data_IF_894016876120
#
_entry.id   IF_894016876120
#
_cell.length_a   1.000
_cell.length_b   1.000
_cell.length_c   1.000
_cell.angle_alpha   90.00
_cell.angle_beta   90.00
_cell.angle_gamma   90.00
#
_symmetry.space_group_name_H-M   'P 1'
#
loop_
_entity.id
_entity.type
_entity.pdbx_description
1 polymer ?
#
# COMPACT_ATOMS: atom_id res chain seq x y z
N UNK A 1 0.49 -55.57 31.32
CA UNK A 1 0.14 -55.85 30.19
C UNK A 1 -0.97 -55.22 30.10
N UNK A 2 -1.76 -54.11 29.97
CA UNK A 2 -3.38 -53.66 29.48
C UNK A 2 -3.29 -52.79 28.69
N UNK A 3 -3.81 -52.39 27.01
CA UNK A 3 -3.91 -51.68 26.67
C UNK A 3 -4.06 -50.29 26.49
N UNK A 4 -3.71 -49.17 25.94
CA UNK A 4 -4.30 -48.06 25.46
C UNK A 4 -5.87 -47.49 25.06
N UNK A 5 -6.50 -46.37 25.33
CA UNK A 5 -6.97 -45.89 24.42
C UNK A 5 -6.65 -44.36 24.87
N UNK A 6 -7.02 -43.53 23.36
CA UNK A 6 -7.54 -42.23 23.41
C UNK A 6 -6.34 -41.02 23.70
N UNK A 7 -6.64 -40.52 22.63
CA UNK A 7 -5.83 -38.88 22.36
C UNK A 7 -7.14 -37.77 21.75
N UNK A 8 -6.97 -36.60 21.82
CA UNK A 8 -5.65 -35.78 21.72
C UNK A 8 -5.91 -34.02 22.63
N UNK A 9 -4.54 -33.44 22.08
CA UNK A 9 -4.59 -32.19 22.66
C UNK A 9 -5.40 -31.34 23.34
N UNK A 10 -5.26 -30.38 23.92
CA UNK A 10 -5.24 -29.05 24.14
C UNK A 10 -4.55 -28.33 25.66
N UNK A 11 -4.08 -26.87 25.35
CA UNK A 11 -3.92 -26.13 24.45
C UNK A 11 -2.87 -24.75 24.87
N UNK A 12 -2.40 -24.61 23.85
CA UNK A 12 -1.84 -23.23 23.54
C UNK A 12 -1.99 -22.49 24.39
N UNK A 13 -1.90 -21.61 25.23
CA UNK A 13 -2.72 -20.78 25.72
C UNK A 13 -1.87 -19.35 24.62
N UNK A 14 -3.00 -19.04 23.91
CA UNK A 14 -3.11 -17.38 23.03
C UNK A 14 -3.51 -16.55 24.36
N UNK A 15 -2.77 -15.91 24.32
CA UNK A 15 -2.67 -14.70 24.96
C UNK A 15 -3.63 -13.93 24.02
N UNK A 16 -4.99 -13.45 24.54
CA UNK A 16 -6.02 -12.73 24.09
C UNK A 16 -5.76 -11.31 24.35
N UNK A 17 -5.17 -10.69 23.34
CA UNK A 17 -4.82 -9.04 23.25
C UNK A 17 -6.15 -8.81 22.54
N UNK A 18 -7.07 -7.84 23.67
CA UNK A 18 -8.59 -7.01 23.71
C UNK A 18 -7.80 -5.78 22.77
N UNK A 19 -8.19 -5.90 21.33
CA UNK A 19 -7.93 -4.64 20.59
C UNK A 19 -9.20 -4.41 19.54
N UNK A 20 -10.28 -3.74 20.12
CA UNK A 20 -11.54 -3.44 19.37
C UNK A 20 -11.10 -3.23 17.67
N UNK A 21 -9.99 -3.00 17.22
CA UNK A 21 -9.81 -2.52 16.42
C UNK A 21 -10.02 -4.00 14.95
N UNK A 22 -10.75 -4.13 14.09
CA UNK A 22 -10.42 -5.38 13.00
C UNK A 22 -10.05 -4.47 12.25
N UNK A 23 -8.35 -5.05 12.85
CA UNK A 23 -7.90 -4.57 11.05
C UNK A 23 -8.41 -4.66 9.89
N UNK A 24 -8.70 -3.72 9.50
CA UNK A 24 -9.26 -3.73 7.87
C UNK A 24 -8.24 -3.86 7.16
N UNK A 25 -8.28 -5.19 6.63
CA UNK A 25 -7.38 -5.61 5.67
C UNK A 25 -7.82 -4.87 4.81
N UNK A 26 -6.72 -4.14 3.80
CA UNK A 26 -7.22 -3.21 2.85
C UNK A 26 -6.83 -3.87 1.42
N UNK A 27 -6.36 -5.21 1.19
CA UNK A 27 -6.99 -5.83 0.05
C UNK A 27 -7.96 -6.66 0.41
N UNK A 28 -8.62 -7.34 1.37
CA UNK A 28 -9.54 -7.31 1.34
C UNK A 28 -10.84 -6.73 0.88
N UNK A 29 -10.84 -5.09 1.29
CA UNK A 29 -11.27 -3.77 1.24
C UNK A 29 -11.15 -3.53 -0.07
N UNK A 30 -10.29 -3.80 -1.05
CA UNK A 30 -9.94 -3.17 -2.23
C UNK A 30 -10.52 -4.10 -3.33
N UNK A 31 -10.90 -5.70 -2.91
CA UNK A 31 -11.53 -6.35 -3.69
C UNK A 31 -12.79 -6.60 -3.48
N UNK A 32 -13.12 -6.37 -2.34
CA UNK A 32 -14.87 -6.19 -2.52
C UNK A 32 -15.81 -4.68 -2.66
N UNK A 33 -15.18 -3.97 -2.74
CA UNK A 33 -15.47 -2.56 -2.85
C UNK A 33 -14.67 -1.57 -4.46
N UNK A 34 -13.28 -2.48 -4.96
CA UNK A 34 -12.60 -1.55 -6.05
C UNK A 34 -12.26 -0.08 -5.68
N UNK A 35 -12.43 0.98 -6.21
CA UNK A 35 -11.95 2.29 -5.74
C UNK A 35 -12.78 2.53 -4.39
N UNK A 36 -12.02 2.73 -3.55
CA UNK A 36 -13.03 3.15 -2.11
C UNK A 36 -11.90 4.69 -1.50
N UNK A 37 -10.86 5.04 -2.68
CA UNK A 37 -10.80 6.73 -2.62
C UNK A 37 -10.83 7.20 -3.76
N UNK A 38 -10.82 8.34 -3.66
CA UNK A 38 -11.18 8.80 -5.50
C UNK A 38 -10.58 10.41 -5.35
N UNK A 39 -10.58 11.03 -4.64
CA UNK A 39 -10.20 12.38 -4.63
C UNK A 39 -9.13 12.59 -3.97
N UNK A 40 -7.82 13.49 -4.67
CA UNK A 40 -6.48 13.59 -3.96
C UNK A 40 -6.59 14.78 -2.75
N UNK A 41 -5.51 14.50 -1.61
CA UNK A 41 -5.36 15.21 -0.55
C UNK A 41 -5.21 16.94 -1.17
N UNK A 42 -5.90 17.87 -0.21
CA UNK A 42 -4.84 18.97 -0.25
C UNK A 42 -3.94 19.17 0.41
N UNK A 43 -3.66 18.00 1.11
CA UNK A 43 -1.83 18.06 1.95
C UNK A 43 -1.05 17.54 -0.04
N UNK A 44 -1.39 16.73 -0.59
CA UNK A 44 -0.59 16.04 -1.63
C UNK A 44 -1.13 17.32 -2.97
N UNK A 45 -1.89 17.92 -3.39
CA UNK A 45 -1.83 19.23 -4.02
C UNK A 45 -0.77 20.43 -3.48
N UNK A 46 -0.19 20.79 -1.77
CA UNK A 46 0.34 21.27 -2.09
C UNK A 46 1.83 20.75 -1.46
N UNK A 47 2.38 19.70 -1.95
CA UNK A 47 3.21 18.87 -2.03
C UNK A 47 3.78 18.79 -3.22
N UNK A 48 2.47 18.84 -4.24
CA UNK A 48 3.33 18.82 -5.27
C UNK A 48 3.86 20.32 -6.02
N UNK A 49 3.01 21.26 -5.92
CA UNK A 49 3.86 22.80 -5.89
C UNK A 49 4.90 22.56 -5.23
N UNK A 50 5.44 22.02 -3.64
CA UNK A 50 6.96 21.98 -3.00
C UNK A 50 7.76 21.61 -3.92
N UNK A 51 7.16 20.09 -4.69
CA UNK A 51 8.08 19.35 -5.41
C UNK A 51 8.41 19.90 -6.82
N UNK A 52 7.32 20.90 -7.34
CA UNK A 52 7.83 21.48 -8.53
C UNK A 52 8.89 22.44 -8.40
N UNK A 53 8.81 23.29 -7.31
CA UNK A 53 9.62 24.42 -6.41
C UNK A 53 11.00 23.54 -6.59
N UNK A 54 11.18 22.45 -6.16
CA UNK A 54 12.50 21.79 -5.72
C UNK A 54 12.68 21.43 -6.85
N UNK A 55 12.42 21.00 -7.79
CA UNK A 55 12.34 20.36 -8.76
C UNK A 55 12.97 18.70 -8.93
N UNK A 56 11.86 18.39 -7.69
CA UNK A 56 11.90 16.93 -7.79
C UNK A 56 11.27 15.93 -8.97
N UNK A 57 11.67 14.93 -9.43
CA UNK A 57 11.67 14.43 -10.54
C UNK A 57 10.61 12.91 -10.47
N UNK A 58 11.47 12.35 -9.70
CA UNK A 58 11.38 10.68 -9.28
C UNK A 58 10.33 10.62 -7.97
N UNK A 59 9.40 9.86 -7.96
CA UNK A 59 8.24 9.94 -6.87
C UNK A 59 7.66 8.49 -6.31
N UNK A 60 8.68 8.05 -4.94
CA UNK A 60 7.57 7.16 -4.62
C UNK A 60 6.02 7.39 -4.27
N UNK A 61 5.22 6.48 -4.26
CA UNK A 61 3.81 6.96 -3.64
C UNK A 61 4.13 5.48 -2.69
N UNK A 62 3.89 5.63 -1.53
CA UNK A 62 4.03 4.42 -0.42
C UNK A 62 2.82 4.06 0.09
N UNK A 63 2.08 3.13 -0.28
CA UNK A 63 1.23 2.90 -0.03
C UNK A 63 0.04 3.96 -0.90
N UNK A 64 0.46 3.13 -2.39
CA UNK A 64 -0.40 3.55 -3.75
C UNK A 64 -1.85 3.37 -3.26
N UNK A 65 -2.73 2.62 -2.95
CA UNK A 65 -3.83 1.80 -2.97
C UNK A 65 -4.06 1.90 -4.39
N UNK A 66 -5.44 2.33 -4.80
CA UNK A 66 -5.48 2.45 -5.96
C UNK A 66 -5.59 3.50 -7.12
N UNK A 67 -4.67 4.06 -6.27
CA UNK A 67 -3.70 5.44 -7.37
C UNK A 67 -4.48 6.77 -6.98
N UNK A 68 -5.45 7.54 -6.58
CA UNK A 68 -5.88 8.74 -6.59
C UNK A 68 -4.78 9.67 -6.41
N UNK A 69 -3.70 9.84 -5.72
CA UNK A 69 -2.57 10.57 -5.76
C UNK A 69 -1.88 9.95 -6.88
N UNK A 70 -1.34 8.92 -6.90
CA UNK A 70 -0.17 8.19 -8.38
C UNK A 70 -0.92 9.05 -9.66
N UNK A 71 -2.17 9.08 -10.15
CA UNK A 71 -2.59 9.58 -11.19
C UNK A 71 -2.84 10.99 -11.07
N UNK A 72 -2.78 11.77 -9.91
CA UNK A 72 -2.54 13.11 -9.95
C UNK A 72 -1.13 13.59 -10.55
N UNK A 73 0.18 12.69 -9.88
CA UNK A 73 1.56 12.95 -9.77
C UNK A 73 1.81 12.72 -11.47
N UNK A 74 1.36 11.35 -11.58
CA UNK A 74 1.48 11.21 -13.20
C UNK A 74 0.63 12.29 -14.03
N UNK A 75 -0.16 12.63 -14.14
CA UNK A 75 -0.41 13.59 -14.53
C UNK A 75 0.09 15.35 -14.33
N UNK A 76 0.41 15.34 -13.44
CA UNK A 76 1.60 16.63 -13.24
C UNK A 76 2.90 16.28 -13.88
N UNK A 77 3.36 15.44 -14.52
CA UNK A 77 4.86 14.81 -15.34
C UNK A 77 5.66 14.61 -14.42
N UNK A 78 5.69 14.25 -13.16
CA UNK A 78 6.32 13.20 -12.65
C UNK A 78 6.83 12.14 -12.79
N UNK A 79 8.07 11.10 -13.01
CA UNK A 79 7.88 9.88 -12.63
C UNK A 79 7.58 9.15 -11.33
N UNK A 80 6.98 8.44 -11.42
CA UNK A 80 5.86 7.39 -10.21
C UNK A 80 6.46 6.64 -10.35
N UNK A 81 6.74 6.13 -9.23
CA UNK A 81 6.43 4.35 -8.80
C UNK A 81 5.74 4.45 -7.93
N UNK A 82 5.01 4.03 -7.78
CA UNK A 82 3.36 3.31 -6.54
C UNK A 82 4.47 1.42 -6.06
N UNK A 83 3.77 1.55 -4.54
CA UNK A 83 4.03 0.21 -4.42
C UNK A 83 2.97 -0.08 -2.90
N UNK A 84 2.33 -0.71 -2.60
CA UNK A 84 1.18 -1.21 -1.79
C UNK A 84 1.44 -2.35 -1.44
N UNK A 85 0.51 -3.10 -0.19
CA UNK A 85 0.75 -4.27 0.16
C UNK A 85 -0.55 -4.81 0.14
N UNK A 86 -1.48 -4.00 -0.90
CA UNK A 86 -2.93 -5.08 -1.69
C UNK A 86 -2.56 -5.84 -3.24
N UNK A 87 -2.23 -6.65 -3.46
CA UNK A 87 -2.79 -7.02 -4.94
C UNK A 87 -3.71 -6.56 -5.51
N UNK A 88 -4.65 -6.70 -5.28
CA UNK A 88 -6.05 -5.95 -5.60
C UNK A 88 -6.22 -4.52 -5.76
N UNK A 89 -5.26 -3.88 -5.00
CA UNK A 89 -5.41 -2.33 -5.23
C UNK A 89 -4.20 -1.71 -6.09
N UNK A 90 -3.03 -2.91 -6.60
CA UNK A 90 -2.31 -2.80 -7.61
C UNK A 90 -2.67 -3.03 -9.09
N UNK A 91 -3.81 -4.33 -8.88
CA UNK A 91 -4.72 -4.58 -10.19
C UNK A 91 -4.87 -3.89 -10.59
N UNK A 92 -5.97 -3.12 -9.92
CA UNK A 92 -6.72 -1.63 -10.72
C UNK A 92 -5.65 -0.56 -11.02
N UNK A 93 -5.01 -0.34 -10.40
CA UNK A 93 -4.06 1.09 -10.77
C UNK A 93 -3.54 0.75 -11.95
N UNK A 94 -2.92 -0.41 -12.02
CA UNK A 94 -1.86 -0.81 -13.67
C UNK A 94 -2.78 -0.87 -14.92
N UNK A 95 -4.40 -0.92 -14.47
CA UNK A 95 -5.60 -1.31 -15.68
C UNK A 95 -5.27 0.48 -15.95
N UNK A 96 -5.38 1.34 -14.68
CA UNK A 96 -5.88 2.78 -15.00
C UNK A 96 -4.26 3.53 -15.55
N UNK A 97 -3.18 3.11 -14.77
CA UNK A 97 -2.11 3.63 -15.90
C UNK A 97 -0.99 2.63 -15.94
N UNK A 98 -1.12 1.82 -17.32
CA UNK A 98 -0.52 0.84 -17.80
C UNK A 98 0.85 1.31 -17.84
N UNK A 99 1.53 2.16 -17.85
CA UNK A 99 2.94 2.10 -18.48
C UNK A 99 3.61 2.53 -17.47
N UNK A 100 3.01 2.57 -15.80
CA UNK A 100 3.91 2.84 -14.85
C UNK A 100 4.02 2.28 -13.87
N UNK A 101 5.40 2.04 -12.99
CA UNK A 101 5.51 0.96 -12.47
C UNK A 101 5.02 0.81 -11.12
N UNK A 102 4.19 0.29 -10.98
CA UNK A 102 3.60 -0.76 -9.39
C UNK A 102 4.23 -1.90 -8.57
N UNK A 103 4.68 -1.73 -7.73
CA UNK A 103 5.17 -3.20 -7.46
C UNK A 103 4.32 -3.56 -5.40
N UNK A 104 4.01 -4.71 -5.67
CA UNK A 104 3.82 -4.97 -4.69
C UNK A 104 5.05 -5.25 -3.09
N UNK A 105 4.60 -4.65 -2.23
CA UNK A 105 5.47 -3.92 -0.93
C UNK A 105 5.18 -3.89 0.30
N UNK A 106 5.55 -4.94 1.30
CA UNK A 106 5.38 -4.09 2.47
C UNK A 106 6.35 -2.89 2.89
N UNK A 107 5.56 -1.65 3.55
CA UNK A 107 6.35 -0.70 3.57
C UNK A 107 7.96 -1.02 4.92
N UNK A 108 8.12 -1.75 5.31
CA UNK A 108 8.80 -2.05 6.52
C UNK A 108 10.03 -2.65 5.81
N UNK A 109 9.82 -3.14 4.31
CA UNK A 109 11.01 -3.79 4.21
C UNK A 109 11.13 -3.25 2.45
N UNK A 110 11.39 -2.08 2.01
CA UNK A 110 11.33 -1.67 0.80
C UNK A 110 12.35 -2.04 0.41
N UNK A 111 12.28 -2.68 -1.19
CA UNK A 111 13.74 -2.89 -2.39
C UNK A 111 13.91 -2.21 -3.61
N UNK A 112 14.52 -1.29 -2.45
CA UNK A 112 14.96 0.17 -3.82
C UNK A 112 16.23 0.60 -2.80
N UNK A 113 17.20 0.76 -3.81
CA UNK A 113 18.82 1.25 -3.89
C UNK A 113 18.22 2.90 -2.98
N UNK A 114 19.62 3.16 -1.63
CA UNK A 114 19.55 4.21 -1.61
C UNK A 114 19.80 5.63 -2.26
N UNK A 115 18.96 6.36 -2.14
CA UNK A 115 18.80 7.39 -2.83
C UNK A 115 17.99 7.30 -4.31
N UNK A 116 17.02 6.38 -4.10
CA UNK A 116 16.60 6.04 -5.50
C UNK A 116 15.35 6.91 -5.80
N UNK A 117 15.04 7.84 -4.88
CA UNK A 117 13.81 8.51 -5.20
C UNK A 117 13.89 9.99 -4.29
N UNK A 118 13.27 11.36 -5.86
CA UNK A 118 13.62 12.63 -4.92
C UNK A 118 12.69 12.80 -3.88
N UNK A 119 11.66 12.49 -3.66
CA UNK A 119 10.78 12.66 -3.11
C UNK A 119 9.74 11.48 -2.35
N UNK A 120 9.20 11.06 -1.64
CA UNK A 120 7.99 10.21 -0.90
C UNK A 120 7.03 11.06 -0.28
N UNK A 121 5.73 10.49 -1.47
CA UNK A 121 4.17 10.71 -0.78
C UNK A 121 3.64 9.63 0.47
N UNK A 122 3.17 9.27 1.60
CA UNK A 122 2.18 8.32 2.05
C UNK A 122 0.93 9.18 2.66
N UNK A 123 -0.15 8.54 1.85
CA UNK A 123 -1.39 9.51 2.30
C UNK A 123 -2.19 8.75 2.38
#
# INVERSE_FOLDING_TARGET
MKESTGSPMEGVIKNKVHSNYTIKDWNTLYKEKGIVQKEPSKKVLEAIKFFKEKRIKKILDLGCGTGRHTTLLVKENFEVCGCDNSEDALKIIKEILVDNEFRLCDMTKLLYDDEYFDGIICY
#
